data_IF_818160073348
#
_entry.id   IF_818160073348
#
_cell.length_a   1.000
_cell.length_b   1.000
_cell.length_c   1.000
_cell.angle_alpha   90.00
_cell.angle_beta   90.00
_cell.angle_gamma   90.00
#
_symmetry.space_group_name_H-M   'P 1'
#
loop_
_entity.id
_entity.type
_entity.pdbx_description
1 polymer ?
#
# COMPACT_ATOMS: atom_id res chain seq x y z
N UNK A 1 -90.70 -4.17 -3.18
CA UNK A 1 -90.90 -5.09 -3.85
C UNK A 1 -89.73 -5.52 -4.92
N UNK A 2 -89.19 -6.54 -5.17
CA UNK A 2 -88.32 -7.65 -6.51
C UNK A 2 -87.90 -6.30 -7.45
N UNK A 3 -86.75 -6.68 -7.04
CA UNK A 3 -85.93 -7.73 -8.86
C UNK A 3 -85.99 -6.49 -9.58
N UNK A 4 -84.47 -6.85 -10.36
CA UNK A 4 -83.47 -7.96 -10.80
C UNK A 4 -82.93 -7.25 -12.55
N UNK A 5 -81.85 -6.49 -12.49
CA UNK A 5 -80.87 -7.62 -13.97
C UNK A 5 -81.49 -6.97 -15.13
N UNK A 6 -80.59 -6.25 -16.02
CA UNK A 6 -79.08 -6.99 -16.86
C UNK A 6 -78.56 -6.10 -17.68
N UNK A 7 -77.62 -5.80 -17.21
CA UNK A 7 -76.48 -5.58 -18.77
C UNK A 7 -76.70 -5.14 -19.79
N UNK A 8 -75.80 -4.15 -20.36
CA UNK A 8 -75.84 -3.81 -21.66
C UNK A 8 -73.74 -2.94 -21.86
N UNK A 9 -72.91 -3.35 -22.45
CA UNK A 9 -71.81 -3.31 -22.77
C UNK A 9 -71.27 -2.36 -23.88
N UNK A 10 -70.47 -1.62 -23.77
CA UNK A 10 -69.56 -0.57 -24.64
C UNK A 10 -69.63 0.74 -24.72
N UNK A 11 -68.57 1.38 -24.80
CA UNK A 11 -67.56 1.86 -24.97
C UNK A 11 -66.95 2.84 -24.82
N UNK A 12 -65.82 3.16 -24.69
CA UNK A 12 -64.29 4.03 -24.79
C UNK A 12 -64.23 5.12 -23.98
N UNK A 13 -63.09 4.70 -23.38
CA UNK A 13 -61.72 6.23 -23.53
C UNK A 13 -61.93 6.76 -22.17
N UNK A 14 -61.27 7.17 -21.48
CA UNK A 14 -59.74 7.59 -21.54
C UNK A 14 -59.78 9.12 -20.85
N UNK A 15 -59.77 9.16 -19.11
CA UNK A 15 -58.86 10.16 -18.86
C UNK A 15 -58.73 10.34 -17.01
N UNK A 16 -57.83 10.37 -16.69
CA UNK A 16 -57.06 10.16 -15.23
C UNK A 16 -56.93 9.03 -14.17
N UNK A 17 -55.92 8.79 -14.68
CA UNK A 17 -54.43 7.85 -13.79
C UNK A 17 -53.66 8.01 -13.87
N UNK A 18 -52.79 8.79 -13.47
CA UNK A 18 -51.68 8.99 -13.45
C UNK A 18 -51.25 10.23 -12.46
N UNK A 19 -51.58 10.55 -11.52
CA UNK A 19 -50.33 11.58 -10.43
C UNK A 19 -50.32 11.14 -9.12
N UNK A 20 -49.28 9.71 -9.47
CA UNK A 20 -48.64 9.19 -8.31
C UNK A 20 -47.79 8.16 -9.15
N UNK A 21 -46.48 8.45 -9.06
CA UNK A 21 -45.17 7.58 -10.22
C UNK A 21 -44.34 8.17 -10.87
N UNK A 22 -43.36 9.04 -10.09
CA UNK A 22 -42.32 9.72 -10.52
C UNK A 22 -41.28 10.76 -10.05
N UNK A 23 -41.23 10.13 -8.64
CA UNK A 23 -40.08 10.84 -7.78
C UNK A 23 -39.06 9.63 -7.58
N UNK A 24 -38.32 9.22 -8.89
CA UNK A 24 -37.59 8.18 -8.46
C UNK A 24 -36.31 9.07 -7.69
N UNK A 25 -36.29 8.71 -6.78
CA UNK A 25 -35.13 8.80 -6.02
C UNK A 25 -33.61 8.34 -6.56
N UNK A 26 -33.46 8.82 -7.63
CA UNK A 26 -31.66 8.64 -7.54
C UNK A 26 -31.43 9.24 -6.43
N UNK A 27 -30.74 7.83 -5.76
CA UNK A 27 -29.83 7.39 -4.78
C UNK A 27 -28.84 7.19 -5.89
N UNK A 28 -27.64 8.12 -6.51
CA UNK A 28 -26.54 8.45 -6.52
C UNK A 28 -26.21 7.24 -5.38
N UNK A 29 -25.00 6.26 -5.83
CA UNK A 29 -24.62 5.43 -5.19
C UNK A 29 -23.07 6.53 -5.00
N UNK A 30 -22.62 6.88 -4.31
CA UNK A 30 -20.99 7.78 -4.27
C UNK A 30 -20.54 6.55 -4.28
N UNK A 31 -19.72 7.17 -5.88
CA UNK A 31 -19.11 5.65 -6.69
C UNK A 31 -17.73 5.87 -5.23
N UNK A 32 -16.56 4.79 -5.92
CA UNK A 32 -15.68 4.92 -4.96
C UNK A 32 -14.58 6.18 -4.81
N UNK A 33 -14.18 6.61 -3.89
CA UNK A 33 -13.27 7.58 -3.96
C UNK A 33 -11.93 7.38 -3.67
N UNK A 34 -11.27 7.39 -4.64
CA UNK A 34 -9.62 7.53 -5.01
C UNK A 34 -9.11 8.06 -4.55
N UNK A 35 -9.20 9.37 -4.01
CA UNK A 35 -8.50 10.01 -2.73
C UNK A 35 -9.11 9.50 -1.49
N UNK A 36 -9.59 8.61 -1.21
CA UNK A 36 -10.06 8.47 0.64
C UNK A 36 -8.82 7.48 0.74
N UNK A 37 -7.77 8.69 1.79
CA UNK A 37 -6.73 7.76 1.89
C UNK A 37 -6.04 9.46 2.59
N UNK A 38 -5.52 9.08 3.74
CA UNK A 38 -4.97 10.32 4.55
C UNK A 38 -3.10 10.17 4.58
N UNK A 39 -2.23 9.28 3.92
CA UNK A 39 -1.54 8.52 3.83
C UNK A 39 -1.07 7.59 2.86
N UNK A 40 -0.33 7.62 1.57
CA UNK A 40 0.00 6.32 0.48
C UNK A 40 1.74 6.72 0.22
N UNK A 41 1.49 5.21 0.37
CA UNK A 41 3.24 4.90 -0.47
C UNK A 41 3.17 3.71 -0.62
N UNK A 42 3.76 3.58 -2.66
CA UNK A 42 3.89 2.84 -3.34
C UNK A 42 5.12 2.18 -4.14
N UNK A 43 5.41 1.20 -3.45
CA UNK A 43 6.73 1.18 -4.04
C UNK A 43 7.21 -0.50 -4.41
N UNK A 44 8.35 -0.90 -4.89
CA UNK A 44 8.74 -2.35 -5.18
C UNK A 44 9.10 -2.54 -4.08
N UNK A 45 9.45 -4.48 -3.82
CA UNK A 45 10.15 -4.26 -2.34
C UNK A 45 11.64 -4.31 -2.58
N UNK A 46 12.35 -4.01 -3.24
CA UNK A 46 13.86 -3.01 -3.54
C UNK A 46 14.18 -1.34 -3.27
N UNK A 47 13.15 -0.68 -2.61
CA UNK A 47 13.05 0.56 -1.99
C UNK A 47 12.77 1.32 -3.16
N UNK A 48 12.72 0.49 -4.66
CA UNK A 48 12.21 1.86 -5.75
C UNK A 48 10.64 2.74 -4.95
N UNK A 49 10.61 4.01 -4.68
CA UNK A 49 9.27 4.39 -4.33
C UNK A 49 8.41 5.27 -5.62
N UNK A 50 7.67 4.55 -6.30
CA UNK A 50 6.75 4.68 -7.42
C UNK A 50 5.95 6.10 -7.52
N UNK A 51 4.99 6.08 -6.06
CA UNK A 51 4.04 7.41 -5.42
C UNK A 51 4.34 7.29 -3.79
N UNK A 52 3.99 8.50 -3.89
CA UNK A 52 4.01 8.87 -2.09
C UNK A 52 3.18 10.13 -2.36
N UNK A 53 2.52 9.96 -1.00
CA UNK A 53 1.98 10.96 -0.78
C UNK A 53 1.17 10.81 0.64
N UNK A 54 2.10 12.07 1.63
CA UNK A 54 2.15 12.32 2.81
C UNK A 54 2.31 11.39 3.74
N UNK A 55 3.23 10.40 3.20
CA UNK A 55 3.95 9.11 3.55
C UNK A 55 4.79 9.31 4.81
N UNK A 56 4.97 10.42 5.30
CA UNK A 56 6.36 11.04 6.59
C UNK A 56 5.13 11.05 7.84
N UNK A 57 3.41 11.60 7.31
CA UNK A 57 2.63 11.59 8.83
C UNK A 57 2.21 10.44 9.21
N UNK A 58 2.72 10.72 10.82
CA UNK A 58 2.66 9.95 11.65
C UNK A 58 0.56 9.80 12.12
N UNK A 59 0.40 8.53 11.84
CA UNK A 59 -1.28 7.85 11.66
C UNK A 59 -1.36 6.98 12.99
N UNK A 60 -2.18 6.98 13.32
CA UNK A 60 -2.43 5.33 14.54
C UNK A 60 -2.65 4.19 13.49
N UNK A 61 -1.98 3.04 13.82
CA UNK A 61 -1.69 2.01 13.61
C UNK A 61 -3.17 0.91 12.92
N UNK A 62 -3.89 0.63 13.93
CA UNK A 62 -4.64 -0.34 14.10
C UNK A 62 -3.90 -1.39 14.06
N UNK A 63 -4.51 -2.80 13.18
CA UNK A 63 -4.06 -3.87 13.38
C UNK A 63 -3.14 -4.00 12.40
N UNK A 64 -2.17 -3.36 11.59
CA UNK A 64 -1.10 -3.46 10.92
C UNK A 64 -0.03 -3.40 12.51
N UNK A 65 -0.21 -3.40 12.87
CA UNK A 65 0.60 -3.15 14.60
C UNK A 65 0.95 -4.52 14.66
N UNK A 66 0.05 -5.48 13.76
CA UNK A 66 0.60 -7.17 14.28
C UNK A 66 1.80 -7.02 13.12
N UNK A 67 1.89 -6.32 12.34
CA UNK A 67 2.94 -7.68 11.68
C UNK A 67 4.50 -7.23 12.59
N UNK A 68 4.66 -6.51 13.08
CA UNK A 68 5.69 -6.31 14.34
C UNK A 68 5.54 -7.32 15.65
N UNK A 69 4.35 -7.75 16.06
CA UNK A 69 4.19 -9.00 16.79
C UNK A 69 4.17 -10.04 15.95
N UNK A 70 3.84 -10.17 14.82
CA UNK A 70 4.59 -11.53 14.37
C UNK A 70 5.67 -11.83 13.81
N UNK A 71 6.52 -10.72 13.79
CA UNK A 71 7.96 -10.77 13.40
C UNK A 71 8.49 -11.43 14.86
N UNK A 72 8.45 -10.58 15.96
CA UNK A 72 9.10 -10.85 17.26
C UNK A 72 8.95 -12.58 17.70
N UNK A 73 7.52 -12.76 17.03
CA UNK A 73 7.17 -14.34 17.28
C UNK A 73 7.84 -15.11 16.43
N UNK A 74 7.83 -15.48 15.06
CA UNK A 74 9.32 -15.26 14.07
C UNK A 74 10.24 -15.39 14.48
N UNK A 75 10.96 -14.86 14.85
CA UNK A 75 12.08 -14.47 15.67
C UNK A 75 12.60 -15.33 16.62
N UNK A 76 11.58 -15.85 17.53
CA UNK A 76 11.81 -16.55 18.25
C UNK A 76 11.54 -18.33 17.40
N UNK A 77 11.23 -18.49 16.06
CA UNK A 77 10.57 -19.44 16.08
C UNK A 77 12.05 -19.58 14.95
N UNK A 78 12.59 -18.94 14.70
CA UNK A 78 13.65 -18.81 13.29
C UNK A 78 15.34 -19.15 14.53
N UNK A 79 15.19 -18.83 15.82
CA UNK A 79 16.41 -18.98 16.48
C UNK A 79 16.06 -20.27 17.47
N UNK A 80 15.28 -21.01 17.19
CA UNK A 80 14.73 -22.24 17.88
C UNK A 80 14.88 -22.22 19.36
N UNK A 81 14.01 -20.82 19.75
CA UNK A 81 13.76 -21.31 20.85
C UNK A 81 11.95 -21.52 21.28
N UNK A 82 11.61 -21.40 20.65
CA UNK A 82 10.12 -21.93 20.19
C UNK A 82 9.67 -22.59 18.96
N UNK A 83 9.11 -23.58 19.18
CA UNK A 83 8.51 -23.92 17.59
C UNK A 83 6.75 -23.40 17.40
N UNK A 84 6.57 -23.50 16.09
CA UNK A 84 5.13 -23.60 15.55
C UNK A 84 4.22 -24.34 16.09
N UNK A 85 4.81 -25.45 17.24
CA UNK A 85 3.87 -26.84 16.88
C UNK A 85 3.46 -26.28 18.71
N UNK A 86 4.62 -25.70 19.51
CA UNK A 86 4.38 -25.39 21.14
C UNK A 86 3.07 -24.98 21.33
N UNK A 87 2.79 -25.72 22.50
CA UNK A 87 1.19 -25.15 22.78
C UNK A 87 1.62 -23.93 24.01
N UNK A 88 0.56 -23.29 23.43
CA UNK A 88 0.35 -21.52 24.57
C UNK A 88 -1.00 -21.95 24.99
N UNK A 89 -1.11 -21.73 26.41
CA UNK A 89 -2.48 -21.65 27.04
C UNK A 89 -2.73 -20.21 27.34
N UNK A 90 -3.57 -20.34 26.77
CA UNK A 90 -4.56 -18.55 26.43
C UNK A 90 -5.05 -18.48 28.31
N UNK A 91 -4.37 -17.37 28.56
CA UNK A 91 -5.10 -17.15 30.09
C UNK A 91 -6.50 -16.32 29.89
N UNK A 92 -6.74 -15.52 31.18
CA UNK A 92 -8.53 -15.50 31.26
C UNK A 92 -8.31 -14.15 30.41
N UNK A 93 -7.29 -13.49 30.36
CA UNK A 93 -6.82 -11.97 29.88
C UNK A 93 -6.94 -11.87 28.53
N UNK A 94 -6.26 -12.80 27.89
CA UNK A 94 -6.15 -12.67 26.31
C UNK A 94 -7.41 -13.26 26.40
N UNK A 95 -8.10 -14.68 26.36
CA UNK A 95 -9.72 -14.64 26.32
C UNK A 95 -10.73 -13.44 26.17
N UNK A 96 -10.29 -13.00 27.26
CA UNK A 96 -11.44 -11.48 27.44
C UNK A 96 -10.91 -10.05 25.83
N UNK A 97 -10.09 -10.07 25.69
CA UNK A 97 -9.52 -8.98 24.50
C UNK A 97 -10.28 -9.53 23.46
N UNK A 98 -10.60 -8.02 23.03
CA UNK A 98 -12.40 -8.36 22.13
C UNK A 98 -11.74 -8.24 20.65
N UNK A 99 -12.67 -8.43 19.68
CA UNK A 99 -12.04 -8.53 18.19
C UNK A 99 -11.27 -9.79 17.85
N UNK A 100 -11.60 -10.75 17.46
CA UNK A 100 -10.96 -11.73 17.19
C UNK A 100 -11.61 -12.83 17.19
N UNK A 101 -11.46 -14.70 16.57
CA UNK A 101 -11.77 -15.49 16.80
C UNK A 101 -12.00 -15.55 18.63
N UNK A 102 -13.02 -17.02 19.08
CA UNK A 102 -13.23 -17.27 20.39
C UNK A 102 -12.28 -18.24 20.66
N UNK A 103 -11.37 -17.39 21.50
CA UNK A 103 -10.14 -18.61 22.16
C UNK A 103 -10.86 -18.59 23.70
N UNK A 104 -10.80 -19.82 24.42
CA UNK A 104 -10.68 -20.11 25.57
C UNK A 104 -9.63 -20.44 26.71
N UNK A 105 -10.10 -19.51 27.36
CA UNK A 105 -9.54 -19.07 28.59
C UNK A 105 -8.78 -20.89 29.36
N UNK A 106 -7.50 -21.09 29.76
CA UNK A 106 -6.87 -22.47 29.82
C UNK A 106 -7.12 -23.55 29.01
N UNK A 107 -7.23 -23.35 27.66
CA UNK A 107 -7.25 -23.83 26.37
C UNK A 107 -5.66 -23.59 25.90
N UNK A 108 -5.02 -24.77 25.45
CA UNK A 108 -3.81 -24.89 24.40
C UNK A 108 -4.01 -24.01 23.22
N UNK A 109 -3.73 -23.98 22.66
CA UNK A 109 -3.49 -23.73 20.85
C UNK A 109 -2.02 -23.35 20.47
N UNK A 110 -1.63 -24.17 19.34
CA UNK A 110 -0.48 -24.17 18.61
C UNK A 110 0.33 -22.25 18.81
N UNK A 111 1.16 -22.22 18.43
CA UNK A 111 2.25 -21.52 18.18
C UNK A 111 1.48 -20.55 16.51
N UNK A 112 1.39 -21.75 15.88
CA UNK A 112 0.57 -22.07 14.68
C UNK A 112 -0.49 -21.53 14.26
N UNK A 113 -1.19 -22.06 15.28
CA UNK A 113 -2.71 -21.93 15.41
C UNK A 113 -3.15 -20.33 15.23
N UNK A 114 -1.91 -19.43 16.77
CA UNK A 114 -2.36 -18.01 17.06
C UNK A 114 -1.72 -17.33 15.95
N UNK A 115 -0.90 -17.83 15.32
CA UNK A 115 -0.13 -17.16 14.06
C UNK A 115 -1.27 -16.84 13.37
N UNK A 116 -1.76 -18.04 12.96
CA UNK A 116 -2.63 -17.95 11.20
C UNK A 116 -4.30 -17.37 12.11
N UNK A 117 -4.79 -17.38 13.63
CA UNK A 117 -5.69 -16.48 13.88
C UNK A 117 -5.23 -14.71 13.63
N UNK A 118 -3.77 -14.53 13.87
CA UNK A 118 -3.34 -13.11 14.30
C UNK A 118 -3.07 -12.56 12.84
N UNK A 119 -2.49 -13.29 12.02
CA UNK A 119 -2.22 -12.47 10.46
C UNK A 119 -3.64 -12.58 9.31
N UNK A 120 -4.38 -13.83 9.27
CA UNK A 120 -5.41 -13.99 8.57
C UNK A 120 -6.36 -13.88 9.34
N UNK A 121 -7.69 -13.68 10.36
CA UNK A 121 -8.11 -13.03 11.03
C UNK A 121 -8.26 -11.94 11.76
N UNK A 122 -6.84 -11.52 11.81
CA UNK A 122 -6.41 -10.38 12.53
C UNK A 122 -6.88 -10.11 14.29
N UNK A 123 -6.95 -11.31 15.19
CA UNK A 123 -7.19 -11.62 15.75
C UNK A 123 -6.53 -11.23 17.40
N UNK A 124 -7.42 -10.20 17.62
CA UNK A 124 -6.69 -9.08 19.40
C UNK A 124 -5.96 -9.91 20.22
N UNK A 125 -7.04 -11.19 20.46
CA UNK A 125 -7.03 -12.07 21.51
C UNK A 125 -5.74 -12.80 21.40
N UNK A 126 -5.54 -13.61 19.97
CA UNK A 126 -4.38 -14.31 19.33
C UNK A 126 -3.27 -13.06 19.79
N UNK A 127 -3.15 -12.21 19.05
CA UNK A 127 -1.87 -11.27 19.10
C UNK A 127 -1.38 -11.31 20.46
N UNK A 128 -2.53 -11.30 21.28
CA UNK A 128 -2.08 -11.12 23.25
C UNK A 128 -1.59 -11.83 23.76
N UNK A 129 -1.97 -13.42 23.25
CA UNK A 129 -2.08 -14.86 24.00
C UNK A 129 -0.15 -14.93 23.26
N UNK A 130 0.17 -14.43 21.92
CA UNK A 130 1.09 -14.39 21.54
C UNK A 130 2.34 -13.57 22.46
N UNK A 131 2.10 -12.12 22.61
CA UNK A 131 2.30 -11.58 23.39
C UNK A 131 3.14 -11.86 24.70
N UNK A 132 2.11 -12.30 25.64
CA UNK A 132 2.20 -13.40 26.71
C UNK A 132 3.42 -14.24 26.63
N UNK A 133 2.96 -15.14 25.42
CA UNK A 133 4.08 -16.42 25.34
C UNK A 133 5.29 -16.12 25.30
N UNK A 134 5.78 -15.15 24.39
CA UNK A 134 7.09 -14.76 23.74
C UNK A 134 7.69 -13.62 24.41
N UNK A 135 6.65 -12.46 25.48
CA UNK A 135 7.19 -11.85 25.95
C UNK A 135 7.94 -12.47 27.00
N UNK A 136 6.46 -13.27 28.05
CA UNK A 136 6.62 -13.37 29.23
C UNK A 136 5.87 -12.43 29.71
N UNK A 137 5.73 -11.40 29.26
CA UNK A 137 4.39 -10.31 29.54
C UNK A 137 4.25 -9.58 28.69
N UNK A 138 3.15 -8.58 28.27
CA UNK A 138 2.72 -7.50 27.36
C UNK A 138 3.51 -6.37 27.97
N UNK A 139 3.72 -5.55 28.65
CA UNK A 139 4.57 -5.01 29.11
C UNK A 139 6.29 -4.97 28.61
N UNK A 140 6.05 -6.39 28.31
CA UNK A 140 8.17 -6.67 27.85
C UNK A 140 8.29 -6.78 26.58
N UNK A 141 6.89 -7.46 26.62
CA UNK A 141 6.32 -8.01 24.67
C UNK A 141 6.42 -6.44 23.58
N UNK A 142 5.90 -5.08 24.66
CA UNK A 142 5.80 -4.17 24.13
C UNK A 142 6.99 -3.31 23.59
N UNK A 143 7.75 -3.36 24.84
CA UNK A 143 9.14 -3.19 24.99
C UNK A 143 9.72 -3.88 23.89
N UNK A 144 9.94 -4.76 23.81
CA UNK A 144 10.55 -5.67 22.69
C UNK A 144 10.21 -4.94 20.99
N UNK A 145 9.09 -4.69 21.35
CA UNK A 145 8.71 -4.19 19.82
C UNK A 145 9.36 -2.90 19.52
N UNK A 146 9.25 -2.12 20.33
CA UNK A 146 9.57 -0.49 19.88
C UNK A 146 11.20 -0.82 19.78
N UNK A 147 12.19 -1.64 20.63
CA UNK A 147 13.38 -2.21 20.28
C UNK A 147 13.57 -2.63 19.24
N UNK A 148 12.97 -3.12 18.75
CA UNK A 148 13.15 -4.18 17.07
C UNK A 148 12.62 -2.80 16.24
N UNK A 149 11.31 -1.70 16.82
CA UNK A 149 11.39 -0.86 15.77
C UNK A 149 12.94 0.28 15.68
N UNK A 150 13.31 0.29 16.58
CA UNK A 150 14.39 1.08 16.79
C UNK A 150 15.84 0.24 15.82
N UNK A 151 15.96 -0.71 16.10
CA UNK A 151 16.88 -1.56 15.17
C UNK A 151 16.84 -1.38 13.73
N UNK A 152 15.75 -1.49 13.34
CA UNK A 152 15.44 -1.74 12.14
C UNK A 152 15.79 -0.19 11.33
N UNK A 153 15.62 1.37 12.07
CA UNK A 153 15.45 2.45 11.66
C UNK A 153 13.87 3.02 11.50
N UNK A 154 13.13 2.47 11.99
CA UNK A 154 12.17 2.50 11.91
C UNK A 154 11.24 3.72 13.07
N UNK A 155 11.77 4.80 12.63
CA UNK A 155 11.74 5.81 13.93
C UNK A 155 10.63 6.53 14.21
N UNK A 156 9.55 6.64 13.36
CA UNK A 156 7.66 6.64 13.70
C UNK A 156 7.43 5.75 14.19
N UNK A 157 7.51 4.62 14.32
CA UNK A 157 6.82 3.54 14.59
C UNK A 157 6.60 3.24 16.55
N UNK A 158 5.67 3.29 16.90
CA UNK A 158 5.47 3.71 18.57
C UNK A 158 4.73 2.77 18.51
N UNK A 159 5.05 1.31 19.07
CA UNK A 159 3.72 0.71 20.09
C UNK A 159 3.47 0.47 21.19
N UNK A 160 2.28 0.41 22.02
CA UNK A 160 1.51 0.63 22.97
C UNK A 160 0.72 -0.49 23.15
N UNK A 161 0.94 -1.40 22.71
CA UNK A 161 -0.01 -2.94 22.35
C UNK A 161 0.33 -3.51 21.34
N UNK A 162 0.07 -4.83 21.58
CA UNK A 162 0.63 -6.27 20.67
C UNK A 162 -0.28 -6.16 19.52
N UNK A 163 -1.68 -5.80 19.80
CA UNK A 163 -2.72 -5.89 18.93
C UNK A 163 -3.34 -4.71 17.97
N UNK A 164 -2.61 -3.65 18.56
CA UNK A 164 -3.08 -1.60 17.94
C UNK A 164 -4.71 -2.08 18.33
N UNK A 165 -5.51 -2.16 19.36
CA UNK A 165 -6.38 -1.73 20.02
C UNK A 165 -6.10 -0.39 20.48
N UNK A 166 -7.17 0.56 20.43
CA UNK A 166 -7.01 2.28 20.69
C UNK A 166 -6.91 2.23 22.24
N UNK A 167 -6.29 3.42 22.84
CA UNK A 167 -6.41 3.99 24.74
C UNK A 167 -7.65 3.27 25.22
N UNK A 168 -9.00 3.43 24.87
CA UNK A 168 -10.42 2.87 25.05
C UNK A 168 -10.36 1.72 25.10
N UNK A 169 -9.68 0.55 24.99
CA UNK A 169 -9.66 -0.80 25.29
C UNK A 169 -8.59 -1.18 25.76
N UNK A 170 -7.29 -0.57 25.88
CA UNK A 170 -5.74 -1.31 26.26
C UNK A 170 -5.53 -0.29 27.63
N UNK A 171 -5.96 0.99 28.13
CA UNK A 171 -5.43 1.75 28.79
C UNK A 171 -4.10 2.44 29.03
N UNK A 172 -3.39 2.45 27.65
CA UNK A 172 -2.12 2.34 27.58
C UNK A 172 -2.37 3.61 25.84
N UNK A 173 -1.21 4.18 25.43
CA UNK A 173 -1.17 4.95 24.66
C UNK A 173 -1.06 4.55 22.91
N UNK A 174 -1.56 5.12 21.85
CA UNK A 174 -2.15 4.63 20.95
C UNK A 174 -0.60 4.39 20.30
N UNK A 175 -0.95 3.13 19.21
CA UNK A 175 0.14 2.27 18.63
C UNK A 175 0.24 3.43 17.28
N UNK A 176 1.33 3.81 16.78
CA UNK A 176 1.27 5.38 15.90
C UNK A 176 2.64 4.63 14.58
N UNK A 177 2.56 5.45 13.88
CA UNK A 177 3.45 5.38 12.76
C UNK A 177 3.51 5.68 11.02
N UNK A 178 4.12 5.68 10.34
CA UNK A 178 4.13 6.62 9.43
C UNK A 178 3.85 5.84 8.15
N UNK A 179 3.69 6.28 6.45
CA UNK A 179 3.64 4.96 5.79
C UNK A 179 4.95 4.64 5.20
N UNK A 180 6.17 5.75 5.41
CA UNK A 180 7.07 5.08 5.11
C UNK A 180 7.87 3.97 5.83
N UNK A 181 7.72 4.11 7.05
CA UNK A 181 8.26 2.93 7.83
C UNK A 181 7.71 1.71 7.72
N UNK A 182 6.50 1.99 7.65
CA UNK A 182 5.69 0.70 7.04
C UNK A 182 6.05 -0.04 6.19
N UNK A 183 6.45 0.85 4.83
CA UNK A 183 6.63 0.16 4.01
C UNK A 183 8.49 -0.66 3.93
N UNK A 184 9.12 0.05 4.96
CA UNK A 184 10.36 -0.27 5.02
C UNK A 184 9.94 -1.27 6.21
N UNK A 185 9.24 -1.88 7.27
CA UNK A 185 8.59 -3.17 7.89
C UNK A 185 8.45 -4.06 6.94
N UNK A 186 7.38 -3.75 5.57
CA UNK A 186 6.77 -4.76 4.81
C UNK A 186 7.91 -5.51 3.89
N UNK A 187 9.21 -4.62 3.25
CA UNK A 187 9.96 -5.07 2.89
C UNK A 187 10.71 -5.77 3.79
N UNK A 188 11.01 -5.65 4.81
CA UNK A 188 11.57 -6.59 5.63
C UNK A 188 11.12 -8.04 6.12
N UNK A 189 9.77 -7.71 6.17
CA UNK A 189 8.27 -8.69 6.28
C UNK A 189 8.84 -10.19 5.48
N UNK A 190 8.89 -9.10 3.99
CA UNK A 190 9.06 -10.13 2.95
C UNK A 190 10.34 -10.96 2.58
N UNK A 191 11.74 -9.73 3.18
CA UNK A 191 13.15 -10.24 2.87
C UNK A 191 13.22 -11.65 3.92
N UNK A 192 13.21 -11.29 5.45
CA UNK A 192 13.47 -11.71 6.20
C UNK A 192 13.05 -12.31 6.62
N UNK A 193 11.37 -12.80 6.61
CA UNK A 193 10.37 -13.45 7.34
C UNK A 193 9.41 -13.72 6.61
N UNK A 194 10.20 -14.31 5.09
CA UNK A 194 9.18 -15.11 3.96
C UNK A 194 8.15 -16.01 4.44
N UNK A 195 8.11 -16.51 5.63
CA UNK A 195 7.44 -17.49 5.62
C UNK A 195 5.96 -16.53 6.37
N UNK A 196 5.59 -15.47 6.38
CA UNK A 196 4.62 -14.83 6.84
C UNK A 196 3.78 -14.96 6.01
N UNK A 197 4.12 -14.84 4.82
CA UNK A 197 3.63 -15.44 3.92
C UNK A 197 3.09 -16.66 3.46
N UNK A 198 3.35 -17.49 3.84
CA UNK A 198 2.59 -18.84 4.15
C UNK A 198 1.07 -18.60 5.05
N UNK A 199 1.02 -17.70 5.56
CA UNK A 199 0.24 -17.26 6.13
C UNK A 199 -1.15 -16.11 5.42
N UNK A 200 -0.26 -15.05 5.24
CA UNK A 200 -1.05 -14.05 4.84
C UNK A 200 -1.35 -14.42 3.68
N UNK A 201 -1.67 -15.10 2.38
CA UNK A 201 -1.70 -15.59 1.26
C UNK A 201 -2.98 -16.20 1.08
N UNK A 202 -3.45 -16.68 2.17
CA UNK A 202 -4.20 -17.34 2.59
C UNK A 202 -5.88 -16.66 2.39
N UNK A 203 -6.80 -17.32 1.88
CA UNK A 203 -8.37 -16.59 2.26
C UNK A 203 -8.95 -17.23 3.24
N UNK A 204 -8.95 -17.93 3.29
CA UNK A 204 -9.19 -18.68 4.80
C UNK A 204 -8.19 -20.01 4.68
N UNK A 205 -8.31 -20.57 6.40
CA UNK A 205 -7.72 -21.08 6.87
C UNK A 205 -8.20 -22.22 8.41
N UNK A 206 -8.01 -22.81 8.49
CA UNK A 206 -8.35 -23.22 10.19
C UNK A 206 -7.35 -23.45 10.91
N UNK A 207 -7.67 -23.28 12.09
CA UNK A 207 -7.34 -23.73 13.88
C UNK A 207 -8.13 -24.49 14.43
N UNK A 208 -6.95 -24.54 15.68
CA UNK A 208 -7.73 -25.83 16.40
C UNK A 208 -8.18 -26.51 16.33
N UNK A 209 -7.01 -27.60 15.35
CA UNK A 209 -7.32 -28.50 14.79
C UNK A 209 -8.44 -29.03 13.94
N UNK A 210 -8.76 -27.36 13.08
CA UNK A 210 -9.94 -27.62 11.77
C UNK A 210 -11.26 -26.97 12.66
N UNK A 211 -11.48 -27.07 13.80
CA UNK A 211 -12.71 -26.66 14.81
C UNK A 211 -13.23 -25.33 14.36
N UNK A 212 -12.32 -23.84 14.32
CA UNK A 212 -12.39 -22.75 13.99
C UNK A 212 -11.50 -22.44 12.70
N UNK A 213 -12.52 -21.68 12.14
CA UNK A 213 -12.60 -21.06 10.93
C UNK A 213 -11.88 -19.88 10.62
N UNK A 214 -10.98 -19.86 10.17
CA UNK A 214 -10.14 -18.25 9.89
C UNK A 214 -10.32 -17.60 8.56
N UNK A 215 -10.93 -16.09 8.26
CA UNK A 215 -11.07 -16.22 7.20
C UNK A 215 -10.41 -14.62 7.07
N UNK A 216 -9.91 -14.23 5.99
CA UNK A 216 -8.69 -12.95 5.92
C UNK A 216 -9.44 -11.72 5.61
N UNK A 217 -9.32 -10.41 6.54
CA UNK A 217 -9.70 -9.44 6.60
C UNK A 217 -8.91 -8.74 5.16
N UNK A 218 -8.04 -9.12 4.47
CA UNK A 218 -7.87 -8.51 3.33
C UNK A 218 -9.05 -9.29 2.55
N UNK A 219 -9.65 -8.31 1.78
CA UNK A 219 -10.70 -8.90 0.58
C UNK A 219 -9.96 -8.64 -0.66
N UNK A 220 -8.70 -7.84 -1.09
CA UNK A 220 -8.45 -8.46 -2.43
C UNK A 220 -7.63 -9.70 -2.86
N UNK A 221 -7.46 -10.53 -1.31
CA UNK A 221 -7.16 -11.72 -1.95
C UNK A 221 -7.85 -12.58 -3.08
N UNK A 222 -7.50 -12.92 -3.93
CA UNK A 222 -8.45 -13.88 -4.90
C UNK A 222 -8.98 -12.81 -5.70
N UNK A 223 -9.11 -11.71 -4.93
CA UNK A 223 -9.92 -10.15 -6.34
C UNK A 223 -8.90 -9.68 -7.03
N UNK A 224 -8.04 -9.72 -6.75
CA UNK A 224 -6.87 -8.96 -7.73
C UNK A 224 -5.42 -9.75 -7.43
N UNK A 225 -4.97 -9.82 -8.90
CA UNK A 225 -4.05 -10.78 -9.17
C UNK A 225 -3.00 -10.56 -8.70
N UNK A 226 -1.91 -11.32 -8.24
CA UNK A 226 -0.84 -11.26 -7.24
C UNK A 226 -0.68 -11.07 -5.87
N UNK A 227 -2.02 -10.66 -5.82
CA UNK A 227 -2.21 -10.51 -3.86
C UNK A 227 -1.73 -11.48 -3.15
N UNK A 228 -0.78 -11.40 -1.81
CA UNK A 228 -0.72 -12.47 -1.34
C UNK A 228 -0.17 -11.93 0.33
N UNK A 229 -0.96 -10.54 0.39
CA UNK A 229 -0.72 -9.87 1.90
C UNK A 229 -0.65 -8.23 2.07
N UNK A 230 -0.02 -7.99 3.18
CA UNK A 230 0.00 -8.13 4.39
C UNK A 230 -1.09 -8.24 5.66
N UNK A 231 -1.43 -6.96 5.58
CA UNK A 231 -2.65 -6.81 6.76
C UNK A 231 -2.74 -5.25 6.47
N UNK A 232 -4.24 -6.01 7.08
CA UNK A 232 -5.56 -4.51 7.09
C UNK A 232 -5.31 -4.31 8.70
N UNK A 233 -6.04 -3.13 8.60
CA UNK A 233 -6.20 -2.26 10.07
C UNK A 233 -7.29 -1.45 9.93
N UNK A 234 -7.87 -0.94 11.59
CA UNK A 234 -9.14 -0.25 11.38
C UNK A 234 -9.45 -0.22 12.93
N UNK A 235 -9.90 1.03 13.47
CA UNK A 235 -11.05 1.30 14.25
C UNK A 235 -11.08 3.28 14.15
N UNK A 236 -12.27 3.39 14.68
CA UNK A 236 -12.57 5.20 14.00
C UNK A 236 -11.07 5.54 14.12
N UNK A 237 -10.70 6.33 15.11
CA UNK A 237 -9.46 6.80 15.20
C UNK A 237 -8.63 6.91 13.93
N UNK A 238 -8.11 5.50 13.46
CA UNK A 238 -7.24 5.15 12.01
C UNK A 238 -8.15 4.97 11.41
N UNK A 239 -9.31 5.72 10.78
CA UNK A 239 -9.55 4.79 9.44
C UNK A 239 -9.25 3.85 9.62
N UNK A 240 -9.59 3.01 8.23
CA UNK A 240 -9.10 1.68 7.48
C UNK A 240 -7.34 2.08 6.34
N UNK A 241 -6.70 1.20 7.51
CA UNK A 241 -5.60 1.24 6.58
C UNK A 241 -5.23 -0.07 6.67
N UNK A 242 -3.88 -0.23 5.09
CA UNK A 242 -3.56 -1.97 4.84
C UNK A 242 -2.15 -1.31 4.46
N UNK A 243 -1.71 -2.00 4.69
CA UNK A 243 -0.15 -2.61 3.94
C UNK A 243 -0.25 -3.83 3.01
N UNK A 244 -0.28 -3.52 1.96
CA UNK A 244 -0.69 -4.58 0.85
C UNK A 244 1.09 -5.24 0.06
N UNK A 245 0.69 -6.38 -0.76
CA UNK A 245 1.99 -6.96 -1.34
C UNK A 245 1.26 -7.42 -2.41
N UNK A 246 1.21 -7.60 -3.68
CA UNK A 246 1.39 -8.63 -4.52
C UNK A 246 2.57 -8.69 -5.55
N UNK A 247 2.97 -9.78 -6.00
CA UNK A 247 3.87 -10.59 -6.74
C UNK A 247 2.92 -10.96 -8.17
N UNK A 248 3.70 -10.26 -9.09
CA UNK A 248 3.09 -11.41 -10.38
C UNK A 248 4.45 -11.11 -11.45
N UNK A 249 5.00 -12.38 -11.62
CA UNK A 249 6.02 -12.41 -12.20
C UNK A 249 7.49 -12.23 -11.65
N UNK A 250 7.55 -12.39 -10.81
CA UNK A 250 9.05 -11.97 -9.72
C UNK A 250 9.14 -10.55 -9.46
N UNK A 251 8.05 -9.76 -10.37
CA UNK A 251 8.22 -8.44 -9.57
C UNK A 251 7.05 -8.06 -8.38
N UNK A 252 7.82 -7.73 -7.48
CA UNK A 252 6.65 -7.33 -5.86
C UNK A 252 6.49 -5.96 -5.19
N UNK A 253 5.25 -5.72 -5.69
CA UNK A 253 4.95 -4.25 -5.55
C UNK A 253 4.62 -4.59 -3.81
N UNK A 254 4.71 -3.31 -2.75
CA UNK A 254 4.40 -2.98 -1.62
C UNK A 254 3.33 -1.92 -1.74
N UNK A 255 1.89 -1.31 -1.51
CA UNK A 255 0.97 -0.24 -1.35
C UNK A 255 0.93 -0.18 0.31
N UNK A 256 1.14 0.75 0.86
CA UNK A 256 0.69 1.08 1.96
C UNK A 256 -0.42 2.16 2.19
N UNK A 257 -1.57 2.28 2.35
CA UNK A 257 -2.67 3.12 2.88
C UNK A 257 -2.69 3.22 3.56
N UNK A 258 -3.20 4.47 4.09
CA UNK A 258 -3.51 4.88 5.77
C UNK A 258 -4.77 6.05 5.63
N UNK A 259 -5.45 5.48 6.93
CA UNK A 259 -6.83 6.87 7.19
C UNK A 259 -7.89 7.09 5.86
N UNK A 260 -7.76 6.09 5.18
CA UNK A 260 -9.36 6.05 4.64
C UNK A 260 -10.49 5.66 5.27
N UNK A 261 -11.49 6.28 5.06
CA UNK A 261 -13.03 6.65 5.78
C UNK A 261 -13.66 5.02 5.61
N UNK A 262 -13.45 4.12 4.74
CA UNK A 262 -14.10 3.50 3.84
C UNK A 262 -13.25 2.45 3.53
N UNK A 263 -13.63 0.96 4.16
CA UNK A 263 -12.39 0.41 3.76
C UNK A 263 -13.09 -0.20 1.97
N UNK A 264 -13.86 0.41 1.49
CA UNK A 264 -14.28 0.10 0.27
C UNK A 264 -13.17 1.09 -0.50
N UNK A 265 -13.29 1.63 -0.21
CA UNK A 265 -12.49 3.15 -0.55
C UNK A 265 -11.19 2.74 -1.04
N UNK A 266 -10.60 1.89 0.30
CA UNK A 266 -9.18 1.58 0.23
C UNK A 266 -9.03 0.73 -0.47
N UNK A 267 -10.24 -0.31 -0.55
CA UNK A 267 -9.75 -1.64 -1.33
C UNK A 267 -9.52 -0.84 -2.33
N UNK A 268 -10.78 0.19 -3.39
CA UNK A 268 -10.73 0.07 -4.47
C UNK A 268 -8.82 0.88 -5.14
N UNK A 269 -8.69 1.66 -4.23
CA UNK A 269 -7.23 2.68 -4.13
C UNK A 269 -5.82 1.37 -4.68
N UNK A 270 -5.86 0.04 -3.32
CA UNK A 270 -5.18 -0.47 -3.51
C UNK A 270 -5.00 -1.74 -4.22
N UNK A 271 -6.73 -1.47 -5.73
CA UNK A 271 -6.83 -2.20 -6.18
C UNK A 271 -6.08 -1.60 -7.98
N UNK A 272 -6.67 -0.42 -8.12
CA UNK A 272 -5.96 0.34 -8.76
C UNK A 272 -4.39 0.37 -8.98
N UNK A 273 -3.92 1.28 -7.80
CA UNK A 273 -1.97 0.63 -7.21
C UNK A 273 -1.89 -0.26 -7.94
N UNK A 274 -2.17 -0.92 -7.53
CA UNK A 274 -1.45 -2.61 -8.13
C UNK A 274 -1.55 -2.73 -9.84
N UNK A 275 -2.72 -2.53 -10.21
CA UNK A 275 -2.67 -2.86 -11.72
C UNK A 275 -1.97 -1.61 -12.58
N UNK A 276 -1.93 -0.13 -12.08
CA UNK A 276 -1.42 0.78 -12.82
C UNK A 276 0.11 0.53 -12.40
N UNK A 277 0.62 -0.03 -11.53
CA UNK A 277 1.86 -0.74 -11.40
C UNK A 277 2.37 -1.26 -12.11
N UNK A 278 2.10 -2.36 -12.26
CA UNK A 278 2.25 -4.20 -13.41
C UNK A 278 2.08 -3.37 -14.40
N UNK A 279 1.03 -2.36 -15.25
CA UNK A 279 1.12 -2.21 -16.56
C UNK A 279 1.59 -1.45 -17.23
N UNK A 280 2.20 0.07 -16.18
CA UNK A 280 3.12 0.99 -16.81
C UNK A 280 4.62 0.87 -16.98
N UNK A 281 5.09 -0.52 -16.71
CA UNK A 281 6.06 -1.40 -16.66
C UNK A 281 7.22 -0.84 -15.99
N UNK A 282 6.76 -0.67 -15.01
CA UNK A 282 7.87 -0.66 -13.43
C UNK A 282 8.48 -2.20 -13.14
N UNK A 283 7.73 -3.02 -13.47
CA UNK A 283 7.88 -4.15 -13.81
C UNK A 283 8.72 -4.52 -14.93
N UNK A 284 9.24 -4.21 -15.98
CA UNK A 284 10.26 -3.66 -17.13
C UNK A 284 11.34 -3.50 -17.08
N UNK A 285 11.16 -2.43 -16.48
CA UNK A 285 12.68 -1.49 -16.59
C UNK A 285 13.88 -2.11 -15.22
N UNK A 286 13.17 -2.89 -14.86
CA UNK A 286 14.34 -3.93 -13.70
C UNK A 286 15.25 -5.12 -14.40
N UNK A 287 14.29 -5.83 -15.53
CA UNK A 287 14.64 -6.74 -15.93
C UNK A 287 15.93 -6.43 -17.59
N UNK A 288 16.13 -5.40 -17.13
CA UNK A 288 17.18 -5.05 -18.24
C UNK A 288 18.40 -4.02 -17.93
N UNK A 289 18.84 -3.55 -16.87
CA UNK A 289 20.04 -3.16 -15.98
C UNK A 289 20.53 -4.05 -15.05
N UNK A 290 21.61 -4.73 -15.45
CA UNK A 290 22.78 -5.37 -15.13
C UNK A 290 23.24 -4.22 -15.19
N UNK A 291 23.84 -2.81 -15.06
CA UNK A 291 25.15 -1.83 -15.29
C UNK A 291 26.58 -2.87 -14.35
N UNK A 292 26.39 -3.52 -15.16
CA UNK A 292 28.31 -3.89 -14.60
C UNK A 292 28.87 -2.83 -14.29
N UNK A 293 29.72 -2.58 -13.52
CA UNK A 293 30.58 -1.38 -13.06
C UNK A 293 32.01 -1.82 -13.82
N UNK A 294 31.61 -1.86 -14.79
CA UNK A 294 33.17 -2.06 -16.02
C UNK A 294 34.09 -0.32 -15.46
N UNK A 295 34.97 -0.24 -14.48
CA UNK A 295 35.80 0.85 -14.80
C UNK A 295 36.65 1.02 -15.80
N UNK A 296 36.42 2.24 -16.63
CA UNK A 296 36.62 2.53 -17.62
C UNK A 296 38.27 2.92 -17.51
N UNK A 297 39.31 1.74 -18.09
CA UNK A 297 40.50 2.22 -18.32
C UNK A 297 40.49 2.71 -19.72
N UNK A 298 40.60 4.00 -20.01
CA UNK A 298 41.40 4.69 -20.94
C UNK A 298 42.73 4.29 -21.31
N UNK A 299 43.30 3.11 -22.83
CA UNK A 299 44.25 3.14 -22.83
C UNK A 299 44.54 2.62 -24.22
N UNK A 300 44.82 3.16 -24.99
CA UNK A 300 44.74 2.95 -26.88
C UNK A 300 46.08 2.49 -26.62
N UNK A 301 45.53 1.39 -27.82
CA UNK A 301 46.27 0.57 -27.88
C UNK A 301 46.84 0.96 -29.67
N UNK A 302 47.99 1.53 -29.62
CA UNK A 302 48.83 1.34 -30.48
C UNK A 302 50.56 0.86 -30.78
N UNK A 303 50.95 0.08 -31.57
CA UNK A 303 51.78 -0.71 -32.02
C UNK A 303 53.53 -0.17 -31.86
N UNK A 304 54.34 -0.52 -31.06
CA UNK A 304 55.84 -0.68 -32.15
C UNK A 304 56.52 -0.86 -30.85
N UNK A 305 57.50 -2.28 -31.40
CA UNK A 305 58.90 -2.29 -30.65
C UNK A 305 59.53 -1.65 -29.46
N UNK A 306 60.51 -2.39 -28.54
CA UNK A 306 61.30 -2.12 -28.68
C UNK A 306 62.15 -2.91 -26.82
N UNK A 307 62.82 -4.16 -27.00
CA UNK A 307 64.28 -3.92 -26.02
C UNK A 307 63.78 -3.99 -24.20
N UNK A 308 64.17 -5.20 -23.82
CA UNK A 308 65.34 -5.26 -22.81
C UNK A 308 64.71 -5.63 -21.49
N UNK A 309 65.22 -6.99 -20.94
CA UNK A 309 66.12 -7.40 -19.77
C UNK A 309 65.44 -7.00 -18.19
N UNK A 310 65.39 -7.86 -17.55
CA UNK A 310 65.43 -8.44 -16.40
C UNK A 310 65.18 -8.04 -14.94
N UNK A 311 65.38 -9.20 -14.61
CA UNK A 311 65.92 -9.46 -12.68
C UNK A 311 64.70 -8.91 -11.68
N UNK A 312 64.09 -9.47 -10.84
CA UNK A 312 64.05 -10.38 -9.75
C UNK A 312 63.84 -9.79 -8.15
N UNK A 313 63.36 -9.94 -7.58
CA UNK A 313 63.55 -10.36 -5.85
C UNK A 313 62.90 -9.32 -5.07
N UNK A 314 62.22 -9.62 -3.93
CA UNK A 314 62.51 -9.56 -2.84
C UNK A 314 61.80 -8.46 -1.63
N UNK A 315 60.98 -8.71 -1.55
CA UNK A 315 60.60 -8.88 0.34
C UNK A 315 60.74 -7.11 0.96
N UNK A 316 59.40 -6.98 1.70
CA UNK A 316 59.48 -6.76 2.88
C UNK A 316 59.71 -5.99 4.17
N UNK A 317 58.41 -5.05 4.81
CA UNK A 317 59.16 -4.72 5.89
C UNK A 317 57.95 -3.42 6.64
N UNK A 318 57.64 -3.04 7.35
CA UNK A 318 57.32 -2.37 8.31
C UNK A 318 57.99 -1.02 8.39
N UNK A 319 57.37 0.55 8.92
CA UNK A 319 56.97 0.65 10.06
C UNK A 319 56.32 1.93 10.04
N UNK A 320 55.87 2.30 11.30
CA UNK A 320 55.01 3.33 11.58
C UNK A 320 56.12 4.82 11.65
N UNK A 321 55.23 6.14 11.26
CA UNK A 321 54.93 7.15 12.22
C UNK A 321 54.32 8.02 12.83
N UNK A 322 53.75 8.56 13.60
CA UNK A 322 52.89 10.06 13.49
C UNK A 322 53.96 11.28 13.12
N UNK A 323 53.28 12.63 12.80
CA UNK A 323 53.58 13.49 13.99
C UNK A 323 52.73 14.60 13.15
N UNK A 324 52.22 15.35 14.27
CA UNK A 324 51.42 17.14 14.30
C UNK A 324 52.29 18.21 13.83
N UNK A 325 51.90 19.30 13.32
CA UNK A 325 51.87 20.80 13.86
C UNK A 325 51.91 21.77 13.01
N UNK A 326 50.87 22.67 13.24
CA UNK A 326 50.86 23.98 12.79
C UNK A 326 51.43 25.25 11.85
N UNK A 327 51.30 26.00 11.73
CA UNK A 327 50.09 26.90 11.88
C UNK A 327 50.35 28.31 10.91
N UNK A 328 49.59 29.40 10.50
CA UNK A 328 49.36 30.54 10.83
C UNK A 328 49.65 31.50 9.37
N UNK A 329 48.65 32.48 9.62
CA UNK A 329 48.78 33.57 8.81
C UNK A 329 48.26 34.17 7.41
N UNK A 330 48.01 35.29 6.43
CA UNK A 330 46.97 36.62 8.08
C UNK A 330 46.25 37.12 7.22
N UNK A 331 45.00 38.03 7.44
CA UNK A 331 44.30 39.16 7.15
C UNK A 331 44.97 40.28 6.28
N UNK A 332 44.25 40.80 5.82
CA UNK A 332 44.12 42.51 5.66
C UNK A 332 42.51 43.51 4.69
N UNK A 333 42.46 44.27 5.82
CA UNK A 333 41.08 44.83 5.47
C UNK A 333 41.71 45.99 4.59
N UNK A 334 40.90 46.79 3.71
CA UNK A 334 40.36 48.13 3.80
C UNK A 334 39.10 48.42 2.82
N UNK A 335 38.56 49.47 3.65
CA UNK A 335 37.22 49.98 3.00
C UNK A 335 36.96 50.87 1.70
N UNK A 336 35.98 51.30 1.17
CA UNK A 336 35.58 52.29 0.87
C UNK A 336 33.88 52.33 0.58
N UNK A 337 33.19 53.38 1.60
CA UNK A 337 31.41 53.43 1.72
C UNK A 337 30.95 54.26 0.08
N UNK A 338 29.72 53.95 -0.09
CA UNK A 338 28.72 55.09 0.09
C UNK A 338 27.84 54.53 -0.82
N UNK A 339 26.48 54.46 0.28
CA UNK A 339 25.32 54.74 0.46
C UNK A 339 24.37 54.00 -1.41
N UNK A 340 23.13 53.44 -1.17
CA UNK A 340 22.24 53.52 -0.84
C UNK A 340 21.36 52.85 -0.58
N UNK A 341 19.52 53.10 -0.39
CA UNK A 341 18.74 52.83 0.59
C UNK A 341 18.35 51.61 0.17
N UNK A 342 17.48 50.87 1.44
CA UNK A 342 16.28 49.99 1.44
C UNK A 342 16.00 48.62 0.90
N UNK A 343 17.04 47.56 1.51
CA UNK A 343 15.76 46.60 1.76
C UNK A 343 15.99 45.59 2.51
N UNK A 344 15.76 45.41 3.66
CA UNK A 344 15.66 44.09 4.64
C UNK A 344 14.50 43.43 3.91
N UNK A 345 15.05 42.01 3.27
CA UNK A 345 13.51 41.38 3.36
C UNK A 345 14.84 39.76 2.42
N UNK A 346 14.36 38.90 3.38
CA UNK A 346 14.40 37.22 3.16
C UNK A 346 15.48 36.84 2.63
N UNK A 347 16.25 36.31 3.69
CA UNK A 347 17.51 34.67 3.16
C UNK A 347 17.01 34.03 3.22
N UNK A 348 15.75 33.68 3.76
CA UNK A 348 14.33 32.91 3.60
C UNK A 348 14.07 32.43 2.09
N UNK A 349 13.64 33.63 1.37
CA UNK A 349 13.19 33.47 -0.14
C UNK A 349 14.35 33.03 -1.31
N UNK A 350 15.77 32.95 -0.86
CA UNK A 350 16.75 32.39 -1.45
C UNK A 350 17.39 30.95 -0.69
N UNK A 351 16.58 30.43 0.56
CA UNK A 351 16.47 29.36 0.77
C UNK A 351 15.84 28.72 -0.09
N UNK A 352 14.64 29.06 0.44
CA UNK A 352 13.41 28.25 -0.61
C UNK A 352 13.79 28.29 -2.44
N UNK A 353 13.88 28.94 -2.73
CA UNK A 353 14.75 29.10 -4.39
C UNK A 353 15.76 28.43 -4.78
N UNK A 354 16.24 27.92 -3.74
CA UNK A 354 17.55 27.20 -3.42
C UNK A 354 17.32 25.70 -3.21
N UNK A 355 16.08 25.11 -2.63
CA UNK A 355 15.42 24.00 -2.19
C UNK A 355 14.49 23.05 -2.76
N UNK A 356 13.63 24.46 -3.61
CA UNK A 356 12.63 24.22 -4.79
C UNK A 356 12.93 24.31 -6.15
N UNK A 357 13.84 24.82 -6.73
CA UNK A 357 14.61 25.50 -7.70
C UNK A 357 15.32 23.72 -8.61
N UNK A 358 14.46 23.13 -8.41
CA UNK A 358 14.96 21.95 -9.69
C UNK A 358 14.11 22.04 -10.32
N UNK A 359 14.25 21.87 -12.35
CA UNK A 359 13.83 22.10 -13.52
C UNK A 359 13.87 20.55 -13.14
N UNK A 360 12.70 19.94 -12.88
CA UNK A 360 12.41 18.29 -13.27
C UNK A 360 12.39 18.51 -15.02
N UNK A 361 13.28 18.62 -15.79
CA UNK A 361 13.34 17.50 -17.16
C UNK A 361 13.19 16.38 -17.09
N UNK A 362 12.22 15.67 -16.60
CA UNK A 362 11.77 14.82 -16.55
C UNK A 362 11.33 14.57 -18.42
N UNK A 363 12.51 13.70 -18.83
CA UNK A 363 12.15 13.24 -20.51
C UNK A 363 10.92 12.41 -20.71
N UNK A 364 10.38 13.18 -21.69
CA UNK A 364 8.97 12.44 -22.11
C UNK A 364 8.77 11.25 -22.52
N UNK A 365 7.95 10.59 -21.81
CA UNK A 365 7.98 8.94 -21.92
C UNK A 365 6.70 8.57 -22.59
N UNK A 366 6.40 7.33 -23.08
CA UNK A 366 5.35 6.49 -23.87
C UNK A 366 4.80 5.85 -22.67
N UNK A 367 3.56 6.25 -21.93
CA UNK A 367 2.56 6.30 -21.02
C UNK A 367 1.11 5.49 -21.71
N UNK A 368 0.60 4.21 -20.87
CA UNK A 368 -0.58 4.40 -21.08
C UNK A 368 -1.64 5.04 -20.63
N UNK A 369 -2.91 5.64 -20.95
CA UNK A 369 -3.24 6.75 -19.98
C UNK A 369 -4.43 6.25 -19.70
N UNK A 370 -5.19 4.87 -20.66
CA UNK A 370 -6.17 4.57 -20.90
C UNK A 370 -5.88 3.04 -21.18
N UNK A 371 -6.43 2.26 -19.99
CA UNK A 371 -6.03 0.79 -20.55
C UNK A 371 -7.51 -0.27 -20.56
N UNK A 372 -7.67 -0.96 -21.74
CA UNK A 372 -8.60 -2.12 -21.57
C UNK A 372 -8.91 -3.00 -20.43
N UNK A 373 -8.63 -2.85 -19.31
CA UNK A 373 -8.21 -3.47 -18.29
C UNK A 373 -8.66 -2.83 -16.85
N UNK A 374 -9.18 -1.45 -17.11
CA UNK A 374 -9.17 -0.25 -15.87
C UNK A 374 -10.59 -0.80 -15.91
N UNK A 375 -11.15 -0.61 -15.38
CA UNK A 375 -12.59 -0.09 -14.94
C UNK A 375 -12.85 1.23 -14.61
N UNK A 376 -13.89 2.09 -15.61
CA UNK A 376 -13.77 3.05 -15.75
C UNK A 376 -14.87 3.51 -15.16
N UNK A 377 -16.36 2.32 -15.12
CA UNK A 377 -17.57 2.91 -14.36
C UNK A 377 -18.26 1.08 -13.78
N UNK A 378 -18.93 1.98 -13.20
CA UNK A 378 -19.52 -0.39 -12.88
C UNK A 378 -21.32 0.30 -13.38
N UNK A 379 -21.95 -0.36 -14.06
CA UNK A 379 -23.18 -0.12 -14.32
C UNK A 379 -24.06 -0.83 -13.18
N UNK A 380 -24.75 -0.79 -12.79
CA UNK A 380 -25.75 -1.18 -12.26
C UNK A 380 -26.99 -1.81 -13.06
N UNK A 381 -27.32 -2.97 -13.58
CA UNK A 381 -28.42 -3.40 -14.04
C UNK A 381 -29.05 -4.83 -13.35
N UNK A 382 -30.70 -4.08 -13.24
CA UNK A 382 -31.35 -5.10 -11.66
C UNK A 382 -30.55 -5.09 -10.49
N UNK A 383 -30.43 -6.00 -9.66
CA UNK A 383 -29.86 -6.18 -8.54
C UNK A 383 -28.59 -6.37 -8.88
N UNK A 384 -27.48 -6.78 -10.54
CA UNK A 384 -26.45 -6.93 -10.30
C UNK A 384 -25.50 -5.63 -10.73
N UNK A 385 -24.41 -6.06 -10.50
CA UNK A 385 -23.21 -4.54 -10.95
C UNK A 385 -22.42 -5.39 -11.84
N UNK A 386 -22.01 -4.56 -12.84
CA UNK A 386 -21.18 -5.07 -13.87
C UNK A 386 -20.16 -4.08 -14.10
N UNK A 387 -18.90 -4.19 -14.60
CA UNK A 387 -17.75 -3.43 -15.01
C UNK A 387 -17.47 -3.28 -16.48
N UNK A 388 -17.56 -1.58 -16.21
CA UNK A 388 -17.07 -1.02 -17.67
C UNK A 388 -15.38 -1.11 -18.47
N UNK A 389 -14.74 -1.17 -19.29
CA UNK A 389 -14.12 -1.12 -19.49
C UNK A 389 -13.89 -0.32 -20.51
N UNK A 390 -12.63 0.35 -21.16
CA UNK A 390 -12.36 0.63 -22.78
C UNK A 390 -12.30 -0.39 -23.67
N UNK A 391 -12.20 -0.68 -24.65
CA UNK A 391 -12.31 -1.64 -25.40
C UNK A 391 -10.43 -1.22 -26.22
N UNK A 392 -10.01 -0.30 -26.00
CA UNK A 392 -8.74 -0.11 -26.70
C UNK A 392 -7.82 0.49 -25.48
N UNK A 393 -6.60 0.24 -25.92
CA UNK A 393 -5.49 1.31 -24.80
C UNK A 393 -5.20 2.61 -25.42
N UNK A 394 -5.03 3.28 -25.03
CA UNK A 394 -4.44 4.70 -25.30
C UNK A 394 -3.69 5.18 -24.79
N UNK A 395 -2.11 5.13 -25.51
CA UNK A 395 -0.94 5.89 -25.45
C UNK A 395 -0.61 7.01 -25.52
N UNK A 396 -0.12 7.77 -24.57
CA UNK A 396 0.54 9.12 -25.00
C UNK A 396 1.87 9.45 -25.20
N UNK A 397 2.85 10.57 -25.41
CA UNK A 397 3.83 10.36 -25.21
C UNK A 397 3.89 12.21 -23.98
N UNK A 398 4.42 11.91 -22.75
CA UNK A 398 4.37 13.06 -21.62
C UNK A 398 4.86 12.85 -20.83
N UNK A 399 5.85 14.09 -20.25
CA UNK A 399 6.40 14.31 -18.99
C UNK A 399 6.17 14.09 -17.81
N UNK A 400 4.47 13.83 -17.76
CA UNK A 400 3.53 13.54 -16.38
C UNK A 400 2.51 13.06 -16.81
N UNK A 401 1.55 11.77 -15.93
CA UNK A 401 0.55 10.96 -16.56
C UNK A 401 -0.49 12.57 -16.11
N UNK A 402 -1.46 12.61 -17.27
CA UNK A 402 -2.67 13.14 -17.52
C UNK A 402 -3.83 12.71 -15.89
N UNK A 403 -4.34 14.07 -15.53
CA UNK A 403 -4.94 13.15 -14.42
C UNK A 403 -6.26 13.19 -15.29
N UNK A 404 -7.30 12.14 -15.51
CA UNK A 404 -7.78 12.14 -16.31
C UNK A 404 -9.59 11.88 -15.40
N UNK A 405 -10.20 12.89 -15.73
CA UNK A 405 -12.12 12.58 -15.08
C UNK A 405 -12.60 12.00 -16.42
N UNK A 406 -13.53 10.72 -16.26
CA UNK A 406 -14.21 10.34 -16.72
C UNK A 406 -15.58 10.17 -16.85
N UNK A 407 -16.27 11.19 -18.34
CA UNK A 407 -18.23 10.94 -18.37
C UNK A 407 -18.07 9.51 -19.80
N UNK A 408 -19.54 8.97 -18.73
CA UNK A 408 -19.92 7.72 -19.25
C UNK A 408 -21.20 7.88 -19.87
N UNK A 409 -21.58 7.64 -21.44
CA UNK A 409 -22.59 7.40 -21.87
C UNK A 409 -23.18 5.99 -22.39
N UNK A 410 -23.91 5.24 -21.61
CA UNK A 410 -24.28 3.66 -22.32
C UNK A 410 -25.37 3.79 -23.00
N UNK A 411 -25.28 2.80 -23.91
CA UNK A 411 -26.48 2.72 -25.01
C UNK A 411 -27.84 2.97 -24.65
N UNK A 412 -28.80 2.94 -25.01
CA UNK A 412 -30.26 2.37 -24.52
C UNK A 412 -30.52 1.16 -24.99
N UNK A 413 -31.05 0.38 -23.66
CA UNK A 413 -31.53 -1.06 -23.64
C UNK A 413 -30.07 -2.13 -23.47
N UNK A 414 -29.34 -1.33 -23.28
CA UNK A 414 -27.88 -2.80 -21.91
C UNK A 414 -28.68 -2.89 -20.96
N UNK A 415 -28.88 -4.36 -20.98
CA UNK A 415 -29.12 -5.13 -20.01
C UNK A 415 -28.42 -6.88 -19.45
N UNK A 416 -28.73 -7.44 -18.94
CA UNK A 416 -27.66 -8.63 -18.54
C UNK A 416 -27.03 -9.35 -19.47
N UNK A 417 -27.97 -9.39 -20.93
CA UNK A 417 -26.88 -10.22 -22.08
C UNK A 417 -26.35 -9.23 -23.12
N UNK A 418 -25.68 -8.05 -22.26
CA UNK A 418 -25.45 -7.33 -22.71
C UNK A 418 -23.39 -7.54 -22.37
N UNK A 419 -23.25 -8.21 -21.65
CA UNK A 419 -21.61 -8.87 -21.42
C UNK A 419 -20.87 -9.38 -22.17
N UNK A 420 -19.95 -9.25 -22.75
CA UNK A 420 -19.22 -8.87 -23.34
C UNK A 420 -19.31 -8.55 -24.40
N UNK A 421 -20.15 -7.29 -24.86
CA UNK A 421 -20.53 -6.62 -25.68
C UNK A 421 -20.17 -4.97 -25.42
N UNK A 422 -20.25 -4.19 -26.75
CA UNK A 422 -19.83 -2.62 -26.10
C UNK A 422 -21.48 -2.13 -26.21
N UNK A 423 -21.29 -1.52 -24.73
CA UNK A 423 -22.16 -0.95 -24.27
C UNK A 423 -22.84 0.65 -24.10
N UNK A 424 -21.45 1.37 -24.49
CA UNK A 424 -21.77 3.00 -24.45
C UNK A 424 -20.04 3.36 -24.69
N UNK A 425 -19.90 4.16 -24.58
CA UNK A 425 -18.99 5.63 -24.82
C UNK A 425 -18.14 6.35 -23.53
N UNK A 426 -16.74 6.93 -23.64
CA UNK A 426 -16.76 7.29 -22.26
C UNK A 426 -15.78 8.21 -23.23
N UNK A 427 -15.80 9.38 -22.45
CA UNK A 427 -14.77 11.18 -22.86
C UNK A 427 -13.91 10.81 -21.50
N UNK A 428 -12.67 11.06 -21.46
CA UNK A 428 -11.75 10.85 -20.90
C UNK A 428 -10.88 12.40 -20.52
N UNK A 429 -11.00 13.81 -19.51
CA UNK A 429 -10.18 14.93 -19.90
C UNK A 429 -9.45 14.71 -18.29
N UNK A 430 -8.42 15.95 -18.71
CA UNK A 430 -7.87 16.48 -17.43
C UNK A 430 -7.95 18.26 -17.81
N UNK A 431 -8.90 18.70 -18.18
CA UNK A 431 -9.20 20.24 -18.76
C UNK A 431 -8.69 20.70 -19.85
N UNK A 432 -8.10 20.36 -20.42
CA UNK A 432 -6.85 20.08 -21.16
C UNK A 432 -6.74 19.20 -22.72
N UNK A 433 -6.36 17.80 -22.02
CA UNK A 433 -6.86 17.10 -23.19
C UNK A 433 -7.99 15.86 -23.22
N UNK A 434 -8.91 15.80 -24.15
CA UNK A 434 -9.96 14.87 -24.24
C UNK A 434 -9.53 13.93 -24.79
N UNK A 435 -10.19 12.65 -24.82
CA UNK A 435 -9.82 11.16 -25.32
C UNK A 435 -11.74 10.57 -25.07
N UNK A 436 -11.77 10.21 -26.29
CA UNK A 436 -13.24 8.91 -26.25
C UNK A 436 -13.06 7.77 -26.61
N UNK A 437 -13.66 6.82 -26.16
CA UNK A 437 -13.25 5.35 -26.88
C UNK A 437 -15.24 4.65 -26.39
N UNK A 438 -14.96 3.55 -26.74
CA UNK A 438 -16.13 2.79 -26.59
C UNK A 438 -16.39 1.76 -25.36
N UNK A 439 -17.28 1.64 -25.06
CA UNK A 439 -16.65 0.66 -23.43
C UNK A 439 -17.47 -0.85 -23.38
N UNK A 440 -16.61 -1.65 -23.25
CA UNK A 440 -17.06 -3.41 -22.99
C UNK A 440 -17.34 -3.72 -21.76
N UNK A 441 -18.67 -4.12 -21.20
CA UNK A 441 -19.70 -4.42 -20.37
C UNK A 441 -18.73 -6.06 -19.57
N UNK A 442 -17.80 -6.34 -18.63
CA UNK A 442 -17.82 -7.69 -18.31
C UNK A 442 -18.41 -8.24 -17.21
#
# INVERSE_FOLDING_TARGET
>A
MRKKVKIGIKSKKIVLSMAFFAMSAFSFADGENYHDYKALLIGDVNGNIIKEDNSLAVRPLASVTKIMTSILTLDKIKSGQISYDDKVTVSSKAASVPYGVKLTAGKQYTVRDLLKATIIKSSNNAAYALAEYVGGDVPSFVRSMNEKARSYGLDSLRYCSPNGLPPSYTGSCMDQGNARDLYKLAQITLKDYSDYLNFSKNKVDYIDNGNTKVTSTNTLLGNVQGVDGLKTGYHDAAGSNIVLTANRSDDRMIAVILGSNHAKDRNAIGAREINDYYIDGYAKKNSGNSYAYTGNNNGSNNNSNSSSKNRRDHNNSQNSNSDSFNNDNESNNNSNAENNADQKGNKIEQFFNSIFGKNNNNPARKMKIISRNDIVAVAKIGENKYNLYPTKDVEITATQRPNLTYTVNLNSGVNKNSRGKIVGTYIATDGTLTYSGELIMK
#
